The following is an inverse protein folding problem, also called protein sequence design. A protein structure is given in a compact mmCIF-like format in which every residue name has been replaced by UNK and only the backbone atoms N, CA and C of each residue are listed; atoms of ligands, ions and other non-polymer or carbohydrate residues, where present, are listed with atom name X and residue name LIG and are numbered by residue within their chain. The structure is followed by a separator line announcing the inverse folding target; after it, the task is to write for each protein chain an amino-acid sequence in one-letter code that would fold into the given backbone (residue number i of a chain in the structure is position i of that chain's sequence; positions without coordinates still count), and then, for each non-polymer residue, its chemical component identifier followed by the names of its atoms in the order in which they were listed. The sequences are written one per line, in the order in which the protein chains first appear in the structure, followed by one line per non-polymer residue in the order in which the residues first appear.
data_IF_505237911614
#
_entry.id   IF_505237911614
#
_cell.length_a   1.000
_cell.length_b   1.000
_cell.length_c   1.000
_cell.angle_alpha   90.00
_cell.angle_beta   90.00
_cell.angle_gamma   90.00
#
_symmetry.space_group_name_H-M   'P 1'
#
loop_
_entity.id
_entity.type
_entity.pdbx_description
1 polymer ?
#
# COMPACT_ATOMS: atom_id res chain seq x y z
N UNK A 1 13.58 5.62 3.85
CA UNK A 1 13.86 6.37 5.44
C UNK A 1 14.76 5.00 5.91
N UNK A 2 15.17 5.45 7.13
CA UNK A 2 15.97 4.16 7.89
C UNK A 2 14.60 4.18 9.01
N UNK A 3 14.72 2.55 8.97
CA UNK A 3 14.41 1.66 9.98
C UNK A 3 15.67 1.14 11.00
N UNK A 4 14.93 1.42 12.52
CA UNK A 4 15.74 0.89 13.29
C UNK A 4 15.71 -0.26 13.72
N UNK A 5 16.27 -1.58 13.35
CA UNK A 5 15.97 -2.90 14.13
C UNK A 5 17.35 -2.98 14.67
N UNK A 6 17.93 -4.22 14.59
CA UNK A 6 19.54 -4.40 15.14
C UNK A 6 20.51 -4.22 14.23
N UNK A 7 20.10 -3.40 13.00
CA UNK A 7 20.85 -2.96 11.80
C UNK A 7 19.83 -1.36 11.43
N UNK A 8 20.63 -0.92 10.87
CA UNK A 8 19.75 0.58 9.63
C UNK A 8 19.84 -0.24 8.66
N UNK A 9 18.47 -0.22 8.10
CA UNK A 9 17.84 -0.17 6.67
C UNK A 9 17.34 0.46 6.35
N UNK A 10 17.68 0.51 4.79
CA UNK A 10 17.22 1.43 4.20
C UNK A 10 15.93 0.82 3.16
N UNK A 11 14.74 1.75 2.76
CA UNK A 11 13.52 1.57 1.96
C UNK A 11 14.26 1.37 0.59
N UNK A 12 14.42 0.28 0.09
CA UNK A 12 14.42 0.02 -1.83
C UNK A 12 12.64 -0.37 -2.27
N UNK A 13 12.44 0.56 -3.53
CA UNK A 13 11.25 0.61 -4.01
C UNK A 13 11.46 -0.76 -5.20
N UNK A 14 10.04 -1.49 -5.47
CA UNK A 14 10.48 -1.92 -6.76
C UNK A 14 8.95 -1.71 -7.84
N UNK A 15 8.67 -2.35 -8.96
CA UNK A 15 7.38 -2.38 -9.39
C UNK A 15 7.28 -3.31 -9.90
N UNK A 16 6.06 -4.19 -9.28
CA UNK A 16 5.64 -5.63 -9.61
C UNK A 16 4.66 -5.36 -10.83
N UNK A 17 4.76 -5.61 -12.28
CA UNK A 17 3.17 -5.50 -12.85
C UNK A 17 3.06 -6.80 -13.15
N UNK A 18 1.71 -5.97 -13.75
CA UNK A 18 0.52 -6.78 -13.55
C UNK A 18 0.22 -6.56 -15.12
N UNK A 19 -0.70 -7.88 -15.50
CA UNK A 19 -0.37 -7.95 -17.31
C UNK A 19 -1.93 -8.46 -17.48
N UNK A 20 -2.91 -7.84 -18.60
CA UNK A 20 -3.90 -8.85 -18.62
C UNK A 20 -3.40 -9.82 -19.76
N UNK A 21 -4.37 -10.80 -20.08
CA UNK A 21 -4.53 -12.09 -21.27
C UNK A 21 -3.37 -11.56 -22.40
N UNK A 22 -3.38 -10.42 -22.77
CA UNK A 22 -2.84 -10.03 -23.98
C UNK A 22 -1.80 -9.08 -23.71
N UNK A 23 -0.81 -9.50 -22.61
CA UNK A 23 0.11 -8.54 -22.07
C UNK A 23 0.23 -7.47 -21.68
N UNK A 24 -0.92 -6.39 -22.12
CA UNK A 24 -0.91 -4.91 -21.82
C UNK A 24 -0.59 -4.83 -20.14
N UNK A 25 0.41 -3.73 -19.80
CA UNK A 25 0.18 -3.77 -18.53
C UNK A 25 -1.09 -3.07 -17.64
N UNK A 26 -1.61 -3.65 -17.05
CA UNK A 26 -2.71 -2.53 -16.25
C UNK A 26 -2.57 -2.18 -15.02
N UNK A 27 -1.76 -2.59 -14.18
CA UNK A 27 -1.01 -1.93 -12.94
C UNK A 27 0.30 -2.43 -12.64
N UNK A 28 0.96 -1.75 -11.75
CA UNK A 28 2.22 -2.05 -10.65
C UNK A 28 1.67 -1.92 -9.22
N UNK A 29 2.23 -3.25 -8.74
CA UNK A 29 2.01 -2.95 -6.94
C UNK A 29 3.36 -2.19 -6.75
N UNK A 30 3.73 -1.56 -5.78
CA UNK A 30 4.52 -1.01 -5.22
C UNK A 30 5.57 -1.34 -3.67
N UNK A 31 6.13 -2.40 -4.52
CA UNK A 31 6.51 -2.85 -3.25
C UNK A 31 7.87 -2.89 -2.76
N UNK A 32 8.37 -3.00 -1.56
CA UNK A 32 9.50 -2.41 -0.38
C UNK A 32 10.29 -3.60 -0.53
N UNK A 33 11.11 -3.39 -0.50
CA UNK A 33 12.17 -4.36 0.04
C UNK A 33 12.91 -3.30 1.43
N UNK A 34 13.65 -4.28 2.48
CA UNK A 34 14.77 -3.19 3.25
C UNK A 34 15.78 -4.01 2.71
N UNK A 35 17.10 -3.12 2.29
CA UNK A 35 18.62 -3.43 2.49
C UNK A 35 19.37 -2.71 3.64
N UNK A 36 20.06 -3.38 4.28
CA UNK A 36 21.13 -3.21 5.01
C UNK A 36 21.84 -1.81 4.44
N UNK A 37 22.63 -1.04 5.44
CA UNK A 37 23.25 0.04 4.84
C UNK A 37 24.48 -0.19 3.84
N UNK A 38 25.16 -1.53 3.66
CA UNK A 38 26.03 -2.40 2.44
C UNK A 38 25.06 -3.01 1.56
N UNK A 39 24.14 -3.31 1.50
CA UNK A 39 23.05 -3.69 0.62
C UNK A 39 23.50 -5.07 0.68
N UNK A 40 24.34 -6.10 1.42
CA UNK A 40 24.53 -7.30 1.70
C UNK A 40 23.60 -8.15 2.10
N UNK A 41 22.34 -7.40 3.25
CA UNK A 41 21.59 -8.39 3.78
C UNK A 41 19.76 -7.21 3.33
N UNK A 42 18.88 -8.66 2.82
CA UNK A 42 17.70 -8.22 2.34
C UNK A 42 16.43 -8.50 3.26
N UNK A 43 15.69 -7.92 3.67
CA UNK A 43 14.99 -8.49 4.74
C UNK A 43 12.84 -8.52 3.95
N UNK A 44 12.75 -8.99 4.16
CA UNK A 44 10.82 -8.77 3.42
C UNK A 44 10.31 -7.83 3.82
N UNK A 45 9.40 -7.22 3.26
CA UNK A 45 8.81 -6.42 4.40
C UNK A 45 7.81 -7.08 5.07
N UNK A 46 7.29 -8.03 5.07
CA UNK A 46 6.30 -8.56 5.97
C UNK A 46 7.03 -8.78 7.33
N UNK A 47 8.50 -8.76 7.41
CA UNK A 47 9.07 -9.20 8.65
C UNK A 47 9.30 -8.24 9.07
N UNK A 48 9.55 -7.07 8.26
CA UNK A 48 9.98 -5.69 9.22
C UNK A 48 8.37 -4.71 9.47
N UNK A 49 7.63 -4.71 8.66
CA UNK A 49 6.35 -4.23 8.50
C UNK A 49 5.93 -4.14 10.55
N UNK A 50 5.96 -5.44 11.03
CA UNK A 50 5.19 -5.44 12.15
C UNK A 50 5.74 -4.86 13.31
N UNK A 51 7.38 -4.54 12.82
CA UNK A 51 8.31 -4.17 14.11
C UNK A 51 8.09 -2.37 13.57
N UNK A 52 7.81 -2.15 13.09
CA UNK A 52 7.53 -0.44 12.68
C UNK A 52 6.47 0.31 13.30
N UNK A 53 6.73 1.15 13.99
CA UNK A 53 5.97 2.22 14.57
C UNK A 53 5.12 3.10 13.37
N UNK A 54 3.73 2.93 13.75
CA UNK A 54 2.62 3.68 12.90
C UNK A 54 3.30 5.33 12.60
N UNK A 55 4.02 5.81 13.19
CA UNK A 55 4.82 7.43 12.00
C UNK A 55 5.78 6.34 10.98
N UNK A 56 6.24 5.30 11.55
CA UNK A 56 7.53 5.05 10.58
C UNK A 56 6.70 4.06 9.27
N UNK A 57 5.24 3.41 9.50
CA UNK A 57 4.93 2.98 8.54
C UNK A 57 4.18 4.15 7.69
N UNK A 58 3.32 5.25 8.17
CA UNK A 58 2.94 6.40 7.52
C UNK A 58 4.18 7.45 6.76
N UNK A 59 5.69 7.11 7.76
CA UNK A 59 6.55 7.85 6.49
C UNK A 59 6.99 6.96 5.46
N UNK A 60 6.75 5.37 5.18
CA UNK A 60 6.94 4.67 3.97
C UNK A 60 6.14 5.00 3.52
N UNK A 61 4.92 5.29 3.72
CA UNK A 61 3.64 5.61 2.66
C UNK A 61 3.72 6.79 2.27
N UNK A 62 4.69 7.86 2.90
CA UNK A 62 5.15 9.13 2.00
C UNK A 62 5.85 8.95 1.27
N UNK A 63 6.65 8.12 1.42
CA UNK A 63 8.12 7.68 0.59
C UNK A 63 7.38 7.36 -1.14
N UNK A 64 6.20 6.43 -0.73
CA UNK A 64 5.73 5.82 -1.83
C UNK A 64 4.87 6.59 -2.35
N UNK A 65 4.14 7.69 -1.97
CA UNK A 65 3.27 8.51 -2.60
C UNK A 65 4.92 9.35 -3.49
N UNK A 66 5.86 9.98 -2.77
CA UNK A 66 6.15 10.95 -3.60
C UNK A 66 6.96 10.13 -4.51
N UNK A 67 7.52 8.51 -4.49
CA UNK A 67 8.11 7.47 -5.88
C UNK A 67 6.83 7.87 -6.64
N UNK A 68 5.94 7.71 -6.75
CA UNK A 68 4.72 7.52 -8.04
C UNK A 68 4.42 8.93 -8.38
N UNK A 69 4.40 10.35 -7.87
CA UNK A 69 4.37 11.19 -8.05
C UNK A 69 5.75 11.55 -9.10
N UNK A 70 6.90 11.41 -8.96
CA UNK A 70 8.42 11.90 -9.55
C UNK A 70 7.71 10.90 -10.97
N UNK A 71 6.66 9.98 -10.70
CA UNK A 71 6.23 8.76 -12.07
C UNK A 71 4.90 9.49 -12.72
N UNK A 72 4.57 9.97 -12.08
CA UNK A 72 2.48 10.42 -12.40
C UNK A 72 2.47 10.57 -13.90
N UNK A 73 3.01 10.87 -14.68
CA UNK A 73 2.86 11.02 -16.15
C UNK A 73 2.48 9.77 -16.94
N UNK A 74 3.69 9.19 -16.67
CA UNK A 74 3.49 7.80 -17.39
C UNK A 74 2.03 7.08 -16.56
N UNK A 75 1.77 6.93 -15.38
CA UNK A 75 0.59 6.59 -14.77
C UNK A 75 -0.55 7.32 -15.73
N UNK A 76 -1.01 8.41 -15.77
CA UNK A 76 -1.89 8.92 -16.59
C UNK A 76 -2.31 8.68 -18.11
N UNK A 77 -0.58 9.03 -18.41
CA UNK A 77 -0.69 8.56 -20.24
C UNK A 77 -1.04 7.09 -20.49
N UNK A 78 -0.44 5.96 -19.78
CA UNK A 78 -0.53 4.69 -19.97
C UNK A 78 -1.99 3.78 -19.05
N UNK A 79 -2.84 4.99 -18.54
CA UNK A 79 -3.54 4.68 -17.89
C UNK A 79 -3.39 3.38 -16.58
N UNK A 80 -2.22 3.70 -16.20
CA UNK A 80 -2.24 2.27 -16.03
C UNK A 80 -2.35 2.25 -14.07
N UNK A 81 -2.45 2.07 -12.82
CA UNK A 81 -2.83 1.80 -11.90
C UNK A 81 -1.62 2.07 -11.13
N UNK A 82 -1.28 2.00 -10.06
CA UNK A 82 -0.48 2.26 -8.78
C UNK A 82 -1.08 1.65 -7.78
N UNK A 83 -0.56 0.70 -6.93
CA UNK A 83 -1.39 0.11 -6.32
C UNK A 83 -0.58 0.11 -4.92
N UNK A 84 -0.44 0.82 -3.45
CA UNK A 84 -0.10 0.85 -2.88
C UNK A 84 -0.62 0.13 -1.20
N UNK A 85 0.12 -0.75 -0.62
CA UNK A 85 -0.49 -1.13 0.24
C UNK A 85 -1.08 -0.21 1.65
N UNK A 86 -2.02 -0.63 2.07
CA UNK A 86 -2.70 0.08 3.16
C UNK A 86 -2.79 -0.82 4.53
N UNK A 87 -2.20 -0.07 5.19
CA UNK A 87 -1.90 -0.64 6.87
C UNK A 87 -2.76 -0.06 7.72
N UNK A 88 -3.43 -0.82 8.76
CA UNK A 88 -4.41 0.06 9.96
C UNK A 88 -4.12 1.45 10.58
N UNK A 89 -2.48 1.81 10.41
CA UNK A 89 -2.17 2.94 10.92
C UNK A 89 -1.96 3.79 9.56
N UNK A 90 -1.79 3.93 8.67
CA UNK A 90 -1.79 4.34 7.24
C UNK A 90 -3.34 4.84 7.41
N UNK A 91 -4.32 3.43 7.52
CA UNK A 91 -6.06 3.83 7.47
C UNK A 91 -6.00 4.99 8.12
N UNK A 92 -6.06 4.85 9.48
CA UNK A 92 -6.04 5.93 10.85
C UNK A 92 -5.83 7.36 10.44
N UNK A 93 -4.46 7.44 9.75
CA UNK A 93 -4.24 8.41 9.75
C UNK A 93 -4.57 9.41 8.63
N UNK A 94 -5.32 8.72 7.52
CA UNK A 94 -6.20 9.11 6.16
C UNK A 94 -7.26 9.70 6.77
N UNK A 95 -7.91 8.09 7.24
CA UNK A 95 -8.90 9.50 8.43
C UNK A 95 -9.15 10.59 9.28
N UNK A 96 -7.72 11.06 9.89
CA UNK A 96 -7.69 12.10 10.77
C UNK A 96 -6.69 12.89 10.10
N UNK A 97 -5.76 13.09 9.11
CA UNK A 97 -4.89 14.01 8.58
C UNK A 97 -5.72 14.56 7.06
N UNK A 98 -6.56 15.67 6.87
CA UNK A 98 -6.98 16.08 5.92
C UNK A 98 -6.20 16.30 4.94
N UNK A 99 -4.85 16.62 5.25
CA UNK A 99 -3.32 17.02 4.34
C UNK A 99 -3.29 15.89 3.75
N UNK A 100 -2.89 15.05 4.54
CA UNK A 100 -2.23 13.66 3.51
C UNK A 100 -3.79 12.90 2.82
N UNK A 101 -4.68 13.13 3.35
CA UNK A 101 -5.41 12.64 2.64
C UNK A 101 -6.24 13.29 1.32
N UNK A 102 -6.00 14.68 1.02
CA UNK A 102 -6.26 15.37 -0.11
C UNK A 102 -5.08 15.27 -0.83
N UNK A 103 -3.64 15.11 -0.69
CA UNK A 103 -2.80 14.65 -1.26
C UNK A 103 -2.66 13.32 -1.91
N UNK A 104 -3.31 12.35 -1.46
CA UNK A 104 -3.89 10.49 -2.09
C UNK A 104 -4.76 11.14 -3.12
N UNK A 105 -5.91 12.04 -3.00
CA UNK A 105 -7.28 12.16 -3.62
C UNK A 105 -6.39 12.77 -4.98
N UNK A 106 -5.49 13.56 -4.90
CA UNK A 106 -4.58 13.97 -6.44
C UNK A 106 -4.35 13.00 -7.32
N UNK A 107 -3.76 11.75 -6.64
CA UNK A 107 -3.87 10.80 -7.78
C UNK A 107 -4.29 9.69 -8.24
N UNK A 108 -5.21 10.19 -9.09
CA UNK A 108 -6.04 9.20 -9.80
C UNK A 108 -6.22 8.47 -10.40
N UNK A 109 -4.87 7.65 -10.07
CA UNK A 109 -4.15 6.34 -10.86
C UNK A 109 -3.85 5.54 -9.42
N UNK A 110 -3.69 5.56 -8.52
CA UNK A 110 -3.76 5.25 -7.53
C UNK A 110 -4.56 4.37 -6.62
N UNK A 111 -5.00 3.17 -6.25
CA UNK A 111 -5.29 2.49 -5.71
C UNK A 111 -4.70 2.32 -4.20
N UNK A 112 -5.61 1.92 -3.50
CA UNK A 112 -4.96 1.71 -2.03
C UNK A 112 -5.56 -0.16 -1.92
N UNK A 113 -4.02 -0.79 -1.55
CA UNK A 113 -4.47 -2.48 -1.63
C UNK A 113 -4.60 -2.95 0.44
N UNK A 114 -5.73 -3.73 0.13
CA UNK A 114 -5.53 -4.59 1.21
C UNK A 114 -5.54 -5.70 1.04
N UNK A 115 -4.88 -6.91 2.08
CA UNK A 115 -5.16 -7.96 2.12
C UNK A 115 -5.79 -9.07 2.95
N UNK A 116 -6.27 -10.06 2.90
CA UNK A 116 -6.77 -11.13 3.59
C UNK A 116 -6.94 -11.24 5.28
N UNK A 117 -5.60 -10.66 5.25
CA UNK A 117 -4.69 -10.43 6.49
C UNK A 117 -5.28 -9.14 7.64
N UNK A 118 -5.80 -8.25 6.69
CA UNK A 118 -6.80 -6.95 7.43
C UNK A 118 -7.20 -7.33 8.69
N UNK A 119 -6.79 -6.32 9.47
CA UNK A 119 -7.84 -6.56 10.61
C UNK A 119 -9.18 -6.20 10.76
N UNK A 120 -10.24 -6.96 11.68
CA UNK A 120 -11.85 -7.26 11.46
C UNK A 120 -12.00 -7.34 10.24
N UNK A 121 -11.06 -7.72 8.50
CA UNK A 121 -11.95 -7.57 7.77
C UNK A 121 -13.28 -8.53 7.08
N UNK A 122 -13.45 -9.59 8.23
CA UNK A 122 -14.80 -10.06 8.14
C UNK A 122 -15.70 -9.59 8.08
N UNK A 123 -15.87 -8.14 8.92
CA UNK A 123 -16.93 -7.37 9.34
C UNK A 123 -17.62 -6.30 7.89
N UNK A 124 -16.62 -6.47 6.70
CA UNK A 124 -17.20 -6.58 5.08
C UNK A 124 -17.24 -4.90 5.53
N UNK A 125 -18.49 -4.39 5.42
CA UNK A 125 -19.50 -2.99 5.43
C UNK A 125 -19.51 -2.69 6.40
N UNK A 126 -19.32 -3.46 7.43
CA UNK A 126 -19.86 -3.33 8.84
C UNK A 126 -18.41 -2.93 9.34
N UNK A 127 -17.55 -2.87 9.33
CA UNK A 127 -16.08 -2.17 9.35
C UNK A 127 -16.17 -0.65 9.15
N UNK A 128 -16.28 0.06 10.11
CA UNK A 128 -16.52 1.92 9.97
C UNK A 128 -15.30 2.17 9.55
N UNK A 129 -13.95 1.67 10.17
CA UNK A 129 -13.12 2.67 9.27
C UNK A 129 -12.78 1.96 7.38
N UNK A 130 -12.97 0.88 7.19
CA UNK A 130 -12.84 0.75 5.86
C UNK A 130 -14.19 0.86 4.67
N UNK A 131 -14.96 1.33 5.38
CA UNK A 131 -16.08 1.85 5.25
C UNK A 131 -16.47 3.27 4.51
N UNK A 132 -15.61 3.81 5.58
CA UNK A 132 -15.04 5.37 5.45
C UNK A 132 -13.94 5.99 4.40
N UNK A 133 -13.32 4.77 4.12
CA UNK A 133 -12.14 5.11 3.43
C UNK A 133 -12.56 4.60 1.88
N UNK A 134 -13.27 3.01 1.63
CA UNK A 134 -13.96 3.02 0.63
C UNK A 134 -14.96 4.03 -0.14
N UNK A 135 -15.40 4.91 0.90
CA UNK A 135 -16.64 5.96 0.75
C UNK A 135 -15.44 7.15 -0.25
N UNK A 136 -14.10 6.76 -0.01
CA UNK A 136 -13.40 8.24 -0.50
C UNK A 136 -12.53 8.02 -1.41
N UNK A 137 -11.83 6.61 -1.37
CA UNK A 137 -10.30 6.07 -2.20
C UNK A 137 -11.16 4.86 -2.65
N UNK A 138 -10.31 4.49 -3.84
CA UNK A 138 -10.19 3.13 -4.66
C UNK A 138 -9.83 2.04 -3.66
N UNK A 139 -10.26 1.03 -3.10
CA UNK A 139 -9.96 -0.33 -2.49
C UNK A 139 -9.51 -1.28 -3.08
N UNK A 140 -8.50 -1.91 -3.06
CA UNK A 140 -8.53 -3.36 -3.64
C UNK A 140 -8.18 -4.30 -2.81
N UNK A 141 -8.87 -5.63 -2.64
CA UNK A 141 -8.47 -6.58 -2.17
C UNK A 141 -7.51 -7.44 -2.65
N UNK A 142 -6.48 -7.91 -2.18
CA UNK A 142 -5.04 -8.68 -2.81
C UNK A 142 -5.44 -10.14 -1.92
N UNK A 143 -4.62 -10.79 -2.33
CA UNK A 143 -4.42 -12.76 -2.19
C UNK A 143 -5.91 -13.10 -1.80
N UNK A 144 -6.92 -12.57 -2.97
CA UNK A 144 -8.45 -13.42 -2.28
C UNK A 144 -8.37 -14.69 -2.58
N UNK A 145 -8.55 -15.72 -1.71
CA UNK A 145 -8.32 -16.76 -1.73
C UNK A 145 -7.77 -17.48 -1.10
N UNK A 146 -6.89 -17.02 -0.16
CA UNK A 146 -6.01 -17.24 0.49
C UNK A 146 -6.52 -17.86 1.85
N UNK A 147 -7.52 -18.03 2.37
CA UNK A 147 -8.32 -18.85 3.40
C UNK A 147 -8.41 -18.16 4.91
N UNK A 148 -7.95 -16.46 4.34
CA UNK A 148 -8.18 -15.60 5.65
C UNK A 148 -8.97 -14.65 5.83
N UNK A 149 -10.32 -14.96 4.94
CA UNK A 149 -11.54 -14.42 5.22
C UNK A 149 -13.16 -15.45 4.49
N UNK A 150 -14.10 -15.09 4.96
CA UNK A 150 -14.97 -15.59 3.93
C UNK A 150 -15.22 -14.89 2.68
N UNK A 151 -16.10 -15.26 2.19
CA UNK A 151 -16.44 -15.18 0.58
C UNK A 151 -17.65 -14.19 0.56
N UNK A 152 -18.14 -13.29 1.85
CA UNK A 152 -18.64 -12.25 2.08
C UNK A 152 -18.02 -10.88 1.45
N UNK A 153 -18.58 -9.97 0.87
CA UNK A 153 -18.64 -9.25 -0.18
C UNK A 153 -18.08 -8.00 0.98
N UNK A 154 -16.93 -7.55 0.71
CA UNK A 154 -16.57 -6.42 1.62
C UNK A 154 -16.33 -4.65 1.60
N UNK A 155 -16.76 -4.57 0.17
CA UNK A 155 -17.10 -3.16 -0.49
C UNK A 155 -18.43 -3.35 -0.74
#
# INVERSE_FOLDING_TARGET
MIVSLDNLYHSEFSFLPARSEKGDLEFVDIITNFASAHGDVRIPTELVLPRMSDDEQCRLFVEKLELIETCQHFFIQRKVFAWINLTPAIANTLLSDTELASQVERFSFLELTINESYPELNKGKDNPTLAALAARFPLVLTNYGAGGISTRAIF
#
